data_IF_068102093850
#
_entry.id   IF_068102093850
#
_cell.length_a   1.000
_cell.length_b   1.000
_cell.length_c   1.000
_cell.angle_alpha   90.00
_cell.angle_beta   90.00
_cell.angle_gamma   90.00
#
_symmetry.space_group_name_H-M   'P 1'
#
loop_
_entity.id
_entity.type
_entity.pdbx_description
1 polymer ?
#
# COMPACT_ATOMS: atom_id res chain seq x y z
N UNK A 1 16.50 -2.76 -3.43
CA UNK A 1 15.91 -3.77 -3.47
C UNK A 1 15.74 -4.10 -2.39
N UNK A 2 14.46 -4.71 -1.88
CA UNK A 2 13.69 -4.86 -0.36
C UNK A 2 13.07 -6.01 -0.10
N UNK A 3 13.31 -6.43 1.09
CA UNK A 3 11.95 -7.32 1.80
C UNK A 3 11.13 -7.39 2.08
N UNK A 4 10.83 -6.21 2.70
CA UNK A 4 9.63 -5.50 3.39
C UNK A 4 8.91 -4.73 2.14
N UNK A 5 7.66 -5.50 1.64
CA UNK A 5 6.88 -4.57 1.11
C UNK A 5 6.35 -2.98 1.20
N UNK A 6 6.24 -2.71 2.58
CA UNK A 6 5.64 -1.67 3.80
C UNK A 6 6.99 -0.26 3.20
N UNK A 7 8.07 -0.34 3.68
CA UNK A 7 9.23 0.31 3.86
C UNK A 7 10.57 0.15 2.74
N UNK A 8 10.26 -1.40 2.15
CA UNK A 8 11.85 -1.10 1.16
C UNK A 8 11.53 -1.31 -0.32
N UNK A 9 10.42 -0.52 -0.63
CA UNK A 9 9.87 -0.90 -2.08
C UNK A 9 9.55 0.80 -2.59
N UNK A 10 9.46 1.84 -2.17
CA UNK A 10 8.82 2.62 -3.11
C UNK A 10 10.15 2.93 -3.92
N UNK A 11 9.44 3.64 -4.88
CA UNK A 11 10.18 4.07 -6.42
C UNK A 11 11.34 4.94 -6.21
N UNK A 12 11.84 5.58 -5.18
CA UNK A 12 12.25 6.21 -5.28
C UNK A 12 13.44 6.23 -4.19
N UNK A 13 14.43 5.82 -3.47
CA UNK A 13 14.98 5.53 -2.60
C UNK A 13 16.70 6.15 -2.26
N UNK A 14 16.74 7.12 -2.43
CA UNK A 14 18.22 8.01 -2.36
C UNK A 14 18.28 7.89 -0.47
N UNK A 15 19.63 7.35 -0.28
CA UNK A 15 20.18 7.32 0.92
C UNK A 15 21.29 8.35 1.03
N UNK A 16 21.62 9.01 1.61
CA UNK A 16 23.01 9.83 1.85
C UNK A 16 23.41 9.51 3.32
N UNK A 17 24.68 8.34 2.87
CA UNK A 17 25.61 8.19 4.29
C UNK A 17 26.60 8.82 4.16
N UNK A 18 27.17 9.19 6.01
CA UNK A 18 28.15 9.77 6.04
C UNK A 18 29.16 9.83 7.51
N UNK A 19 29.82 9.37 7.40
CA UNK A 19 30.44 9.35 8.96
C UNK A 19 30.78 10.68 9.72
N UNK A 20 30.05 10.57 11.00
CA UNK A 20 30.52 11.75 12.02
C UNK A 20 31.32 11.18 12.92
N UNK A 21 32.42 11.31 12.94
CA UNK A 21 33.49 10.80 14.20
C UNK A 21 33.03 9.50 14.02
N UNK A 22 32.58 8.39 15.02
CA UNK A 22 32.41 7.26 14.77
C UNK A 22 31.19 6.63 14.76
N UNK A 23 30.18 7.74 13.98
CA UNK A 23 28.76 7.20 13.93
C UNK A 23 28.50 7.38 12.29
N UNK A 24 27.52 6.40 11.66
CA UNK A 24 27.20 6.35 10.34
C UNK A 24 25.65 7.24 10.51
N UNK A 25 26.15 8.36 9.98
CA UNK A 25 25.10 9.46 9.46
C UNK A 25 24.19 9.16 8.52
N UNK A 26 22.70 8.69 8.11
CA UNK A 26 22.32 8.04 6.98
C UNK A 26 21.14 9.04 7.07
N UNK A 27 21.13 9.82 5.89
CA UNK A 27 19.98 10.77 5.41
C UNK A 27 19.33 10.04 4.64
N UNK A 28 18.35 9.66 5.02
CA UNK A 28 17.01 8.93 4.12
C UNK A 28 16.38 9.93 3.90
N UNK A 29 16.43 9.36 2.12
CA UNK A 29 15.03 10.16 1.65
C UNK A 29 14.12 9.02 0.42
N UNK A 30 13.06 9.14 0.75
CA UNK A 30 12.14 8.20 0.07
C UNK A 30 10.80 8.80 -0.89
N UNK A 31 10.11 8.33 -1.84
CA UNK A 31 8.94 8.92 -2.36
C UNK A 31 8.02 7.93 -1.91
N UNK A 32 6.53 8.71 -1.61
CA UNK A 32 5.64 7.93 -1.35
C UNK A 32 4.53 8.08 -1.88
N UNK A 33 3.88 6.97 -2.96
CA UNK A 33 2.91 7.42 -4.66
C UNK A 33 2.12 7.84 -3.94
N UNK A 34 1.59 8.70 -4.69
CA UNK A 34 -0.07 9.19 -4.92
C UNK A 34 -1.52 8.89 -5.24
N UNK A 35 -2.56 8.64 -4.74
CA UNK A 35 -3.40 8.14 -5.62
C UNK A 35 -3.15 8.67 -7.02
N UNK A 36 -3.06 9.60 -7.16
CA UNK A 36 -3.54 10.70 -8.12
C UNK A 36 -1.70 10.49 -9.51
N UNK A 37 -0.75 9.55 -8.77
CA UNK A 37 -0.03 9.52 -9.68
C UNK A 37 1.22 10.19 -9.75
N UNK A 38 1.05 11.54 -8.70
CA UNK A 38 1.97 12.22 -7.75
C UNK A 38 2.57 11.43 -6.95
N UNK A 39 3.69 12.47 -6.08
CA UNK A 39 4.09 11.81 -4.63
C UNK A 39 4.44 12.61 -3.67
N UNK A 40 4.75 12.07 -2.43
CA UNK A 40 5.26 12.84 -1.18
C UNK A 40 6.56 12.67 -1.03
N UNK A 41 7.65 13.08 -0.92
CA UNK A 41 9.11 13.15 -0.24
C UNK A 41 9.18 13.36 0.93
N UNK A 42 9.67 12.15 1.83
CA UNK A 42 9.77 11.85 3.05
C UNK A 42 11.15 11.87 3.82
N UNK A 43 11.75 12.41 4.46
CA UNK A 43 12.79 12.00 5.08
C UNK A 43 13.42 12.26 6.30
N UNK A 44 14.56 11.11 6.60
CA UNK A 44 14.57 10.86 8.05
C UNK A 44 16.27 11.18 7.97
N UNK A 45 16.77 11.67 9.50
CA UNK A 45 18.38 11.50 9.75
C UNK A 45 18.53 10.36 10.90
N UNK A 46 19.13 8.92 10.47
CA UNK A 46 19.03 8.44 11.48
C UNK A 46 20.95 8.20 11.65
N UNK A 47 21.05 8.17 13.30
CA UNK A 47 22.48 7.75 13.72
C UNK A 47 22.89 6.73 14.12
N UNK A 48 24.12 5.92 13.27
CA UNK A 48 24.05 4.52 14.11
C UNK A 48 25.55 4.68 14.60
N UNK A 49 25.79 3.43 15.85
CA UNK A 49 26.48 3.53 16.75
C UNK A 49 27.37 2.02 16.33
N UNK A 50 28.20 2.02 15.63
CA UNK A 50 28.69 0.64 15.46
C UNK A 50 29.12 -0.05 16.63
N UNK A 51 28.85 -1.88 17.05
CA UNK A 51 29.15 -2.35 18.00
C UNK A 51 30.82 -2.56 18.03
N UNK A 52 31.20 -2.12 19.36
CA UNK A 52 33.01 -2.66 19.36
C UNK A 52 33.33 -3.84 19.51
N UNK A 53 32.58 -4.95 19.57
CA UNK A 53 33.08 -6.62 19.14
C UNK A 53 32.51 -7.04 18.05
N UNK A 54 31.48 -6.32 17.45
CA UNK A 54 30.75 -7.01 15.97
C UNK A 54 30.85 -5.84 15.34
N UNK A 55 31.70 -5.74 14.74
CA UNK A 55 31.79 -4.71 13.53
C UNK A 55 30.27 -4.45 11.86
N UNK A 56 30.09 -5.78 12.36
CA UNK A 56 28.66 -6.22 11.30
C UNK A 56 27.48 -5.36 11.82
N UNK A 57 27.30 -5.07 13.27
CA UNK A 57 26.15 -4.86 13.95
C UNK A 57 26.40 -2.80 14.23
N UNK A 58 25.29 -2.12 13.75
CA UNK A 58 25.29 -0.94 14.09
C UNK A 58 23.63 -0.79 14.49
N UNK A 59 23.71 -0.07 15.92
CA UNK A 59 22.90 0.27 17.03
C UNK A 59 21.80 1.27 16.20
N UNK A 60 20.63 1.94 16.69
CA UNK A 60 20.02 3.57 16.24
C UNK A 60 19.49 3.35 17.84
N UNK A 61 19.26 3.17 18.94
CA UNK A 61 18.93 3.40 19.96
C UNK A 61 18.46 4.77 20.41
N UNK A 62 19.53 5.99 20.11
CA UNK A 62 19.37 7.61 20.94
C UNK A 62 18.12 8.31 19.64
N UNK A 63 16.91 8.09 20.56
CA UNK A 63 15.82 8.56 19.69
C UNK A 63 15.22 9.56 21.02
N UNK A 64 15.44 10.99 21.15
CA UNK A 64 14.90 11.57 22.06
C UNK A 64 13.24 12.09 22.31
N UNK A 65 12.47 11.67 21.02
CA UNK A 65 11.49 12.15 20.50
C UNK A 65 10.61 10.49 20.19
N UNK A 66 10.92 9.70 18.90
CA UNK A 66 10.35 9.08 18.35
C UNK A 66 10.14 7.94 18.68
N UNK A 67 10.89 7.59 20.48
CA UNK A 67 11.05 6.11 21.37
C UNK A 67 10.65 4.69 20.34
N UNK A 68 11.84 5.13 18.98
CA UNK A 68 11.96 3.29 18.54
C UNK A 68 13.38 3.19 18.26
N UNK A 69 13.33 1.88 18.30
CA UNK A 69 14.69 1.22 17.69
C UNK A 69 15.25 0.91 16.55
N UNK A 70 16.18 0.93 16.11
CA UNK A 70 16.53 0.13 14.33
C UNK A 70 17.92 -0.51 14.59
N UNK A 71 18.08 -1.75 14.77
CA UNK A 71 19.09 -2.39 14.80
C UNK A 71 19.62 -3.29 13.31
N UNK A 72 20.95 -2.66 12.48
CA UNK A 72 21.09 -2.95 11.26
C UNK A 72 22.17 -4.25 11.37
N UNK A 73 22.57 -5.48 11.16
CA UNK A 73 23.11 -6.60 10.34
C UNK A 73 23.42 -6.79 9.17
N UNK A 74 24.69 -6.19 8.85
CA UNK A 74 25.59 -6.52 7.75
C UNK A 74 25.40 -8.07 7.36
N UNK A 75 25.06 -8.63 6.51
CA UNK A 75 24.90 -10.08 6.42
C UNK A 75 25.98 -10.01 4.98
N UNK A 76 26.39 -8.85 4.22
CA UNK A 76 27.35 -9.05 3.19
C UNK A 76 27.57 -7.58 2.58
N UNK A 77 28.66 -7.59 2.37
CA UNK A 77 29.30 -6.35 1.39
C UNK A 77 30.71 -6.71 0.59
N UNK A 78 30.54 -6.08 -0.50
CA UNK A 78 31.79 -5.91 -1.34
C UNK A 78 31.85 -4.35 -2.02
N UNK A 79 33.16 -3.82 -1.22
CA UNK A 79 33.55 -2.39 -1.59
C UNK A 79 34.48 -2.10 -2.21
N UNK A 80 35.10 -1.97 -3.40
CA UNK A 80 35.56 -1.93 -3.83
C UNK A 80 36.04 -0.60 -4.95
N UNK A 81 35.24 0.01 -4.89
CA UNK A 81 34.74 1.51 -5.41
C UNK A 81 34.73 0.80 -6.79
N UNK A 82 33.53 0.13 -6.97
CA UNK A 82 32.82 -0.40 -8.48
C UNK A 82 31.27 -0.16 -8.68
N UNK A 83 31.02 0.10 -9.82
CA UNK A 83 29.56 0.42 -9.74
C UNK A 83 28.84 -0.72 -9.39
N UNK A 84 28.91 -1.68 -9.02
CA UNK A 84 28.58 -3.33 -8.48
C UNK A 84 28.64 -3.50 -6.56
N UNK A 85 29.76 -2.13 -6.11
CA UNK A 85 29.52 -2.21 -5.05
C UNK A 85 28.16 -2.35 -4.03
N UNK A 86 27.98 -3.28 -3.26
CA UNK A 86 27.17 -3.12 -2.33
C UNK A 86 26.92 -3.16 -0.88
N UNK A 87 26.26 -2.75 -0.24
CA UNK A 87 25.68 -3.54 1.24
C UNK A 87 24.45 -4.07 1.70
N UNK A 88 24.64 -5.74 2.35
CA UNK A 88 23.14 -6.10 2.48
C UNK A 88 22.98 -5.97 3.72
N UNK A 89 21.70 -5.77 4.17
CA UNK A 89 21.64 -5.50 5.47
C UNK A 89 20.00 -5.59 5.73
N UNK A 90 20.14 -6.38 6.92
CA UNK A 90 18.83 -7.05 7.67
C UNK A 90 19.44 -5.99 9.02
N UNK A 91 17.52 -5.51 8.89
CA UNK A 91 17.47 -4.65 10.11
C UNK A 91 15.86 -5.49 10.89
N UNK A 92 16.53 -4.96 12.17
CA UNK A 92 15.23 -5.08 13.48
C UNK A 92 14.57 -4.16 13.76
N UNK A 93 13.49 -3.43 14.11
CA UNK A 93 13.29 -2.21 14.83
C UNK A 93 11.75 -2.72 15.55
N UNK A 94 11.91 -1.80 16.70
CA UNK A 94 10.43 -1.89 17.45
C UNK A 94 10.29 -0.49 17.99
N UNK A 95 9.15 0.13 18.15
CA UNK A 95 8.69 0.92 19.12
C UNK A 95 7.08 0.65 20.22
N UNK A 96 6.73 1.65 20.87
CA UNK A 96 5.79 1.50 21.70
C UNK A 96 4.41 0.77 21.12
N UNK A 97 4.44 0.80 19.65
CA UNK A 97 3.25 0.54 19.09
C UNK A 97 3.66 -1.12 18.67
N UNK A 98 4.72 -1.50 18.37
CA UNK A 98 5.09 -2.85 17.76
C UNK A 98 6.47 -3.15 18.01
N UNK A 99 6.83 -4.41 18.45
CA UNK A 99 7.90 -5.14 18.17
C UNK A 99 8.70 -5.66 17.29
N UNK A 100 8.16 -5.90 16.28
CA UNK A 100 8.44 -6.82 14.92
C UNK A 100 8.97 -5.96 13.71
N UNK A 101 8.72 -4.82 13.75
CA UNK A 101 9.64 -4.38 12.66
C UNK A 101 10.78 -4.68 12.47
N UNK A 102 10.97 -4.91 10.82
CA UNK A 102 12.17 -6.16 10.18
C UNK A 102 11.87 -5.68 8.67
N UNK A 103 13.33 -6.19 8.01
CA UNK A 103 13.46 -6.62 6.71
C UNK A 103 14.87 -6.17 6.48
N UNK A 104 14.88 -6.72 5.39
CA UNK A 104 16.09 -6.13 4.32
C UNK A 104 16.54 -5.75 3.52
N UNK A 105 17.68 -5.05 3.16
CA UNK A 105 17.79 -4.07 1.93
C UNK A 105 19.18 -4.32 1.75
N UNK A 106 18.65 -4.34 0.34
CA UNK A 106 20.62 -4.45 -0.79
C UNK A 106 20.92 -2.79 -0.80
N UNK A 107 21.41 -2.24 -0.58
CA UNK A 107 22.27 -0.83 -1.03
C UNK A 107 23.22 -1.01 -2.05
N UNK A 108 22.87 -0.10 -3.11
CA UNK A 108 23.69 -0.69 -4.56
C UNK A 108 24.33 0.80 -4.67
N UNK A 109 25.48 1.14 -5.74
CA UNK A 109 25.84 2.02 -5.70
C UNK A 109 24.89 2.52 -7.42
N UNK A 110 25.04 1.82 -7.93
CA UNK A 110 23.91 1.38 -9.36
C UNK A 110 22.56 1.82 -8.78
N UNK A 111 21.81 2.62 -9.91
CA UNK A 111 20.20 3.31 -9.32
C UNK A 111 19.49 1.70 -9.24
N UNK A 112 20.06 0.57 -10.15
CA UNK A 112 19.47 -0.60 -10.64
C UNK A 112 20.36 -1.87 -9.66
N UNK A 113 19.60 -2.96 -9.23
CA UNK A 113 20.47 -3.89 -8.66
C UNK A 113 21.20 -4.66 -9.97
N UNK A 114 22.50 -4.54 -9.40
CA UNK A 114 23.31 -5.40 -10.52
C UNK A 114 23.21 -6.36 -10.73
N UNK A 115 23.36 -7.29 -11.65
CA UNK A 115 23.09 -8.84 -12.05
C UNK A 115 23.95 -9.85 -11.63
N UNK A 116 25.30 -8.91 -11.40
CA UNK A 116 26.94 -9.49 -11.28
C UNK A 116 26.70 -10.05 -9.70
N UNK A 117 26.37 -9.64 -8.95
CA UNK A 117 26.40 -9.71 -7.38
C UNK A 117 25.17 -10.79 -6.80
N UNK A 118 24.20 -10.89 -7.68
CA UNK A 118 22.83 -11.63 -7.30
C UNK A 118 23.35 -13.05 -6.34
N UNK A 119 24.54 -13.85 -7.34
CA UNK A 119 25.25 -15.18 -6.58
C UNK A 119 25.24 -14.73 -4.95
N UNK A 120 25.89 -13.73 -4.98
CA UNK A 120 26.66 -13.55 -3.47
C UNK A 120 25.46 -13.09 -2.46
N UNK A 121 23.99 -12.57 -3.32
CA UNK A 121 23.61 -12.35 -2.06
C UNK A 121 22.18 -13.44 -1.92
N UNK A 122 22.36 -14.28 -2.69
CA UNK A 122 21.92 -15.84 -2.77
C UNK A 122 21.89 -16.36 -1.30
N UNK A 123 23.85 -16.10 -1.74
CA UNK A 123 24.57 -17.02 -0.89
C UNK A 123 24.15 -16.64 0.50
N UNK A 124 23.75 -15.60 0.66
CA UNK A 124 24.01 -14.16 1.87
C UNK A 124 22.32 -14.85 2.86
N UNK A 125 21.39 -14.51 1.53
CA UNK A 125 20.17 -15.00 2.06
C UNK A 125 19.70 -16.45 2.85
N UNK A 126 20.33 -17.59 2.24
CA UNK A 126 20.79 -18.94 2.51
C UNK A 126 21.21 -19.14 3.47
N UNK A 127 22.30 -18.22 4.15
CA UNK A 127 22.77 -18.99 5.10
C UNK A 127 22.19 -18.04 6.77
N UNK A 128 21.00 -17.76 6.27
CA UNK A 128 19.63 -17.40 7.51
C UNK A 128 19.02 -17.62 6.97
N UNK A 129 18.78 -18.60 6.49
CA UNK A 129 17.48 -19.52 5.97
C UNK A 129 16.41 -18.96 5.31
N UNK A 130 16.76 -17.87 4.22
CA UNK A 130 16.01 -17.06 3.73
C UNK A 130 16.07 -17.04 1.85
N UNK A 131 15.62 -17.32 1.44
CA UNK A 131 15.36 -16.83 -0.33
C UNK A 131 15.65 -15.60 -0.98
N UNK A 132 16.29 -15.12 -1.26
CA UNK A 132 16.58 -14.24 -2.10
C UNK A 132 15.65 -13.82 -3.38
N UNK A 133 14.72 -14.53 -3.79
CA UNK A 133 13.54 -14.95 -4.98
C UNK A 133 12.31 -14.06 -4.30
N UNK A 134 12.49 -13.68 -2.56
CA UNK A 134 11.44 -13.04 -2.06
C UNK A 134 11.64 -11.38 -2.20
N UNK A 135 13.15 -11.45 -2.76
CA UNK A 135 12.92 -9.58 -2.85
C UNK A 135 12.46 -9.09 -3.64
N UNK A 136 11.48 -7.86 -3.24
CA UNK A 136 10.90 -7.05 -4.48
C UNK A 136 12.42 -6.03 -5.00
N UNK A 137 12.51 -6.49 -6.52
CA UNK A 137 13.11 -5.73 -7.14
C UNK A 137 12.60 -4.24 -7.82
N UNK A 138 13.24 -3.13 -6.81
CA UNK A 138 13.05 -1.68 -7.16
C UNK A 138 13.85 -1.43 -8.07
N UNK A 139 13.74 -0.46 -9.14
CA UNK A 139 14.25 0.26 -9.88
C UNK A 139 14.07 1.88 -9.66
N UNK A 140 15.54 2.26 -8.60
CA UNK A 140 15.50 3.72 -7.94
C UNK A 140 15.05 4.84 -9.26
N UNK A 141 13.63 4.80 -9.64
CA UNK A 141 12.98 5.95 -10.44
C UNK A 141 12.85 7.15 -10.10
N UNK A 142 14.11 8.43 -9.54
CA UNK A 142 14.11 9.53 -9.38
C UNK A 142 13.56 10.60 -9.88
N UNK A 143 12.68 10.34 -11.00
CA UNK A 143 12.29 11.02 -11.88
C UNK A 143 11.53 12.46 -11.44
N UNK A 144 10.87 13.61 -11.97
CA UNK A 144 10.32 14.87 -11.84
C UNK A 144 9.07 13.87 -11.62
N UNK A 145 7.73 14.71 -10.72
CA UNK A 145 6.61 14.55 -10.50
C UNK A 145 5.82 14.65 -12.16
N UNK A 146 4.88 14.28 -12.21
CA UNK A 146 4.24 14.17 -13.79
C UNK A 146 3.41 16.04 -13.37
N UNK A 147 3.50 16.80 -14.43
CA UNK A 147 2.68 17.53 -14.74
C UNK A 147 1.06 17.93 -14.01
N UNK A 148 0.67 18.47 -13.32
CA UNK A 148 -0.65 18.52 -12.71
C UNK A 148 -1.51 18.00 -13.70
N UNK A 149 -1.75 18.93 -14.99
CA UNK A 149 -2.92 18.54 -16.43
C UNK A 149 -2.45 16.62 -16.04
N UNK A 150 -1.31 16.13 -16.29
CA UNK A 150 -2.14 14.43 -16.36
C UNK A 150 -2.07 13.88 -15.16
N UNK A 151 -2.02 14.48 -13.95
CA UNK A 151 -2.41 14.15 -12.56
C UNK A 151 -4.19 14.00 -12.34
N UNK A 152 -4.74 15.27 -12.88
CA UNK A 152 -5.98 15.25 -12.79
C UNK A 152 -6.89 14.54 -13.61
N UNK A 153 -5.95 14.44 -15.26
CA UNK A 153 -6.89 13.45 -16.40
C UNK A 153 -6.73 12.20 -15.63
N UNK A 154 -5.86 11.71 -14.90
CA UNK A 154 -5.67 10.40 -14.36
C UNK A 154 -6.30 10.01 -13.59
N UNK A 155 -6.82 10.95 -12.46
CA UNK A 155 -7.80 10.82 -11.24
C UNK A 155 -9.22 10.95 -11.95
N UNK A 156 -9.12 11.72 -12.53
CA UNK A 156 -11.02 11.56 -13.35
C UNK A 156 -11.17 10.37 -13.73
N UNK A 157 -10.08 9.63 -15.30
CA UNK A 157 -10.45 8.55 -15.61
C UNK A 157 -10.36 7.38 -14.59
N UNK A 158 -9.59 6.97 -12.95
CA UNK A 158 -9.86 6.19 -12.30
C UNK A 158 -11.41 6.40 -11.84
N UNK A 159 -11.44 7.46 -11.47
CA UNK A 159 -13.01 8.48 -11.09
C UNK A 159 -13.99 7.70 -12.25
N UNK A 160 -14.17 7.64 -13.40
CA UNK A 160 -14.95 7.49 -14.09
C UNK A 160 -15.05 5.66 -14.64
N UNK A 161 -13.78 5.40 -14.25
CA UNK A 161 -13.90 3.98 -14.57
C UNK A 161 -14.60 3.36 -13.09
N UNK A 162 -14.28 3.51 -11.99
CA UNK A 162 -15.21 3.35 -10.66
C UNK A 162 -16.29 3.02 -10.68
N UNK A 163 -17.10 4.26 -11.23
CA UNK A 163 -18.35 4.51 -11.45
C UNK A 163 -19.09 3.83 -12.67
N UNK A 164 -18.19 3.54 -13.34
CA UNK A 164 -18.68 2.52 -14.58
C UNK A 164 -18.34 0.91 -14.06
N UNK A 165 -17.78 0.74 -13.17
CA UNK A 165 -17.88 -0.52 -12.61
C UNK A 165 -19.06 -0.73 -11.29
N UNK A 166 -19.21 0.34 -10.62
CA UNK A 166 -20.40 0.72 -9.64
C UNK A 166 -21.81 0.06 -10.44
N UNK A 167 -22.05 1.04 -11.62
CA UNK A 167 -23.02 0.84 -12.26
C UNK A 167 -22.90 -0.19 -12.71
N UNK A 168 -21.95 -0.77 -13.42
CA UNK A 168 -22.04 -2.05 -14.87
C UNK A 168 -21.94 -3.47 -13.83
N UNK A 169 -21.42 -3.77 -12.77
CA UNK A 169 -21.31 -4.68 -12.22
C UNK A 169 -22.49 -4.78 -10.77
N UNK A 170 -23.51 -3.85 -11.01
CA UNK A 170 -24.74 -4.45 -10.76
C UNK A 170 -25.24 -3.98 -9.38
N UNK A 171 -24.40 -3.26 -8.64
CA UNK A 171 -25.67 -3.02 -7.08
C UNK A 171 -26.42 -1.77 -7.20
N UNK A 172 -26.48 -0.72 -8.29
CA UNK A 172 -27.37 -0.28 -9.19
C UNK A 172 -28.40 -0.41 -9.25
N UNK A 173 -28.35 -1.20 -10.48
CA UNK A 173 -29.26 -2.12 -11.63
C UNK A 173 -29.42 -3.20 -10.77
N UNK A 174 -29.08 -3.70 -9.94
CA UNK A 174 -30.22 -4.46 -8.93
C UNK A 174 -31.01 -4.24 -7.99
N UNK A 175 -30.79 -3.16 -7.46
CA UNK A 175 -31.71 -2.06 -6.35
C UNK A 175 -32.57 -1.53 -7.21
N UNK A 176 -32.17 -1.03 -8.58
CA UNK A 176 -33.93 -0.70 -9.27
C UNK A 176 -34.49 -1.84 -9.44
N UNK A 177 -34.23 -2.96 -10.23
CA UNK A 177 -34.70 -3.88 -10.14
C UNK A 177 -35.63 -4.45 -9.53
N UNK A 178 -34.96 -4.87 -8.02
CA UNK A 178 -36.07 -5.01 -6.82
C UNK A 178 -36.99 -4.37 -6.50
N UNK A 179 -36.72 -2.38 -6.24
CA UNK A 179 -37.89 -1.65 -6.74
C UNK A 179 -38.79 -1.61 -8.05
N UNK A 180 -38.41 -1.89 -8.40
CA UNK A 180 -39.79 -1.68 -9.83
C UNK A 180 -40.64 -3.18 -9.89
N UNK A 181 -40.08 -4.40 -8.98
CA UNK A 181 -40.61 -5.53 -8.69
C UNK A 181 -41.41 -5.29 -7.47
N UNK A 182 -40.96 -4.49 -6.13
CA UNK A 182 -41.84 -4.31 -5.18
C UNK A 182 -42.88 -3.27 -5.67
N UNK A 183 -42.90 -2.12 -6.68
CA UNK A 183 -43.71 -1.21 -7.05
C UNK A 183 -44.83 -2.32 -8.08
N UNK A 184 -44.82 -2.93 -8.82
CA UNK A 184 -45.49 -3.88 -9.66
C UNK A 184 -46.52 -4.47 -8.77
N UNK A 185 -45.68 -5.09 -7.73
CA UNK A 185 -46.54 -5.63 -6.56
C UNK A 185 -47.63 -5.23 -6.11
N UNK A 186 -47.25 -3.93 -5.19
CA UNK A 186 -47.97 -2.48 -4.64
C UNK A 186 -49.08 -2.29 -5.24
N UNK A 187 -48.68 -2.01 -6.94
CA UNK A 187 -49.75 -1.79 -8.00
C UNK A 187 -51.04 -3.12 -7.49
N UNK A 188 -50.46 -3.87 -7.99
CA UNK A 188 -51.28 -5.49 -8.01
C UNK A 188 -52.45 -5.03 -7.02
N UNK A 189 -51.51 -4.89 -5.23
CA UNK A 189 -52.50 -5.22 -4.32
C UNK A 189 -53.94 -4.44 -4.20
N UNK A 190 -53.42 -2.78 -4.70
CA UNK A 190 -53.96 -1.65 -5.13
C UNK A 190 -55.06 -1.89 -5.40
N UNK A 191 -54.74 -2.77 -7.32
CA UNK A 191 -55.79 -3.03 -7.94
C UNK A 191 -57.20 -4.19 -7.41
N UNK A 192 -56.65 -4.98 -6.93
CA UNK A 192 -57.47 -6.07 -6.07
C UNK A 192 -58.14 -5.64 -5.11
N UNK A 193 -57.62 -4.61 -4.11
CA UNK A 193 -58.38 -3.78 -3.11
C UNK A 193 -59.42 -2.86 -3.82
N UNK A 194 -59.25 -2.27 -4.75
CA UNK A 194 -60.38 -1.45 -5.26
C UNK A 194 -61.39 -2.28 -5.93
N UNK A 195 -60.92 -3.45 -6.75
CA UNK A 195 -62.01 -4.80 -6.75
C UNK A 195 -62.86 -4.90 -5.88
N UNK A 196 -62.26 -5.32 -4.69
CA UNK A 196 -63.05 -6.16 -3.44
C UNK A 196 -63.63 -4.41 -2.59
N UNK A 197 -63.50 -3.48 -2.81
CA UNK A 197 -64.12 -2.60 -2.38
C UNK A 197 -65.48 -2.31 -3.13
N UNK A 198 -65.39 -1.98 -4.93
CA UNK A 198 -66.56 -2.22 -5.80
C UNK A 198 -67.39 -3.49 -5.40
N UNK A 199 -67.11 -4.34 -5.30
CA UNK A 199 -67.86 -5.61 -4.66
C UNK A 199 -68.32 -5.67 -3.58
N UNK A 200 -68.13 -4.49 -2.91
CA UNK A 200 -68.59 -4.64 -1.24
C UNK A 200 -69.63 -3.61 -1.33
N UNK A 201 -69.41 -2.67 -2.22
CA UNK A 201 -70.47 -1.71 -2.12
C UNK A 201 -71.58 -2.18 -3.21
N UNK A 202 -71.29 -3.22 -4.24
CA UNK A 202 -72.62 -3.44 -4.86
C UNK A 202 -73.41 -4.75 -3.92
N UNK A 203 -72.80 -5.43 -3.33
CA UNK A 203 -73.72 -6.59 -2.24
C UNK A 203 -74.39 -5.23 -1.64
N UNK A 204 -73.86 -4.00 -0.85
CA UNK A 204 -74.99 -3.37 0.22
C UNK A 204 -75.80 -3.01 -0.81
N UNK A 205 -75.87 -2.28 -1.80
CA UNK A 205 -76.76 -1.92 -2.59
C UNK A 205 -77.82 -3.05 -2.74
N UNK A 206 -77.53 -3.94 -3.13
CA UNK A 206 -78.29 -5.26 -3.25
C UNK A 206 -78.92 -6.05 -1.70
N UNK A 207 -78.29 -5.34 -1.17
CA UNK A 207 -78.82 -6.23 0.31
C UNK A 207 -79.57 -4.61 0.28
N UNK A 208 -79.69 -3.05 0.14
CA UNK A 208 -80.38 -2.06 0.66
C UNK A 208 -82.20 -2.63 -0.16
N UNK A 209 -81.73 -3.25 -1.59
CA UNK A 209 -83.23 -3.74 -2.68
C UNK A 209 -84.01 -4.45 -2.01
N UNK A 210 -83.33 -5.34 -0.96
CA UNK A 210 -83.96 -6.39 -0.34
C UNK A 210 -84.81 -6.07 0.99
N UNK A 211 -84.74 -5.08 1.33
CA UNK A 211 -85.78 -4.21 2.60
C UNK A 211 -86.25 -3.60 2.16
N UNK A 212 -87.09 -3.04 1.16
CA UNK A 212 -88.18 -2.59 1.02
C UNK A 212 -89.47 -3.92 0.51
#
# INVERSE_FOLDING_TARGET
SGLNPTFDTYDCQLHECRLERDRLVANFAWRIPTPNTGFCTRGAVQRFVQDSSQLAILYKHDNEYLHYQDDWYILSSKIENKDDDYIFVYYRGRNDAWDGYGGAVVYTRSKELPETIVPELERATKSVGRDFCSFIRTVNTCGAEPPLADRIERTVEKGEKLIADEVIEGEIEGEVKELEREEETLVKRLADGIMEVKQDVMNFFQGLSKEE
#
